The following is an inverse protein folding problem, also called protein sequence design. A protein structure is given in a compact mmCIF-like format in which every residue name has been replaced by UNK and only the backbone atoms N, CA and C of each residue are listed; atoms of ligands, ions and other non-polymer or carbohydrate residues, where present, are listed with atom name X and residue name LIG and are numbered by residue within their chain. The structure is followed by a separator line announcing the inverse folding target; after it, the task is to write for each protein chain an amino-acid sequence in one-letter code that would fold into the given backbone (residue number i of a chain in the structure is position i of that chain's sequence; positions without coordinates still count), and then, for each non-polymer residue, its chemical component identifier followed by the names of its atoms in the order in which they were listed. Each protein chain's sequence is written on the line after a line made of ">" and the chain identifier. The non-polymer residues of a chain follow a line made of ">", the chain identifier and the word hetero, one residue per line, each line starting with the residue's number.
data_IF_394609812430
#
_entry.id   IF_394609812430
#
_cell.length_a   1.000
_cell.length_b   1.000
_cell.length_c   1.000
_cell.angle_alpha   90.00
_cell.angle_beta   90.00
_cell.angle_gamma   90.00
#
_symmetry.space_group_name_H-M   'P 1'
#
loop_
_entity.id
_entity.type
_entity.pdbx_description
1 polymer ?
#
# COMPACT_ATOMS: atom_id res chain seq x y z
N UNK A 1 11.32 -32.26 6.05
CA UNK A 1 11.53 -30.81 5.38
C UNK A 1 10.07 -30.68 4.34
N UNK A 2 9.13 -29.89 4.55
CA UNK A 2 7.64 -29.45 4.00
C UNK A 2 8.45 -28.68 2.51
N UNK A 3 8.94 -29.80 1.68
CA UNK A 3 8.92 -29.46 -0.14
C UNK A 3 7.52 -28.67 -0.39
N UNK A 4 7.64 -27.17 -0.35
CA UNK A 4 6.81 -27.37 -1.32
C UNK A 4 6.47 -27.51 -2.71
N UNK A 5 5.21 -28.03 -3.27
CA UNK A 5 4.95 -28.31 -4.36
C UNK A 5 5.47 -27.19 -5.62
N UNK A 6 6.08 -27.48 -6.54
CA UNK A 6 6.52 -26.50 -7.41
C UNK A 6 5.27 -25.27 -8.08
N UNK A 7 4.33 -26.09 -7.92
CA UNK A 7 3.59 -25.11 -8.50
C UNK A 7 3.23 -24.34 -7.26
N UNK A 8 3.13 -24.49 -6.11
CA UNK A 8 2.79 -23.38 -5.18
C UNK A 8 3.42 -22.50 -4.74
N UNK A 9 4.90 -22.78 -5.17
CA UNK A 9 6.47 -21.85 -5.55
C UNK A 9 5.69 -21.18 -7.08
N UNK A 10 5.55 -21.11 -7.51
CA UNK A 10 5.16 -20.45 -8.68
C UNK A 10 4.17 -19.34 -8.56
N UNK A 11 3.20 -20.34 -7.94
CA UNK A 11 1.62 -18.98 -7.39
C UNK A 11 2.54 -18.69 -6.25
N UNK A 12 3.13 -18.88 -5.26
CA UNK A 12 3.62 -17.70 -4.12
C UNK A 12 4.50 -16.52 -4.88
N UNK A 13 5.20 -17.00 -6.19
CA UNK A 13 5.94 -16.08 -6.43
C UNK A 13 5.00 -15.19 -7.60
N UNK A 14 3.86 -15.22 -8.04
CA UNK A 14 3.08 -14.27 -8.90
C UNK A 14 2.78 -13.79 -8.16
N UNK A 15 1.89 -13.90 -6.35
CA UNK A 15 1.25 -13.50 -5.58
C UNK A 15 2.25 -12.08 -5.23
N UNK A 16 3.46 -12.49 -5.11
CA UNK A 16 4.62 -11.71 -4.39
C UNK A 16 4.94 -10.19 -5.49
N UNK A 17 5.10 -10.95 -6.53
CA UNK A 17 5.43 -9.93 -8.01
C UNK A 17 4.17 -9.06 -8.06
N UNK A 18 2.59 -9.48 -7.96
CA UNK A 18 1.92 -8.64 -7.91
C UNK A 18 2.15 -7.70 -6.50
N UNK A 19 1.91 -7.94 -5.23
CA UNK A 19 2.37 -7.57 -4.41
C UNK A 19 3.27 -6.20 -4.47
N UNK A 20 4.60 -6.70 -4.55
CA UNK A 20 5.12 -5.42 -4.55
C UNK A 20 4.88 -4.74 -5.51
N UNK A 21 4.23 -4.75 -6.80
CA UNK A 21 3.16 -3.02 -7.74
C UNK A 21 2.44 -3.12 -6.78
N UNK A 22 1.81 -3.51 -6.07
CA UNK A 22 0.10 -3.24 -5.55
C UNK A 22 0.79 -2.38 -4.05
N UNK A 23 1.88 -2.90 -3.18
CA UNK A 23 2.57 -1.79 -2.30
C UNK A 23 3.25 -0.86 -2.64
N UNK A 24 4.05 -0.87 -3.48
CA UNK A 24 4.98 0.24 -4.14
C UNK A 24 3.75 1.62 -4.46
N UNK A 25 2.72 1.45 -4.94
CA UNK A 25 1.99 2.49 -5.41
C UNK A 25 0.81 2.07 -4.51
N UNK A 26 0.52 1.50 -4.16
CA UNK A 26 -0.97 2.09 -2.80
C UNK A 26 -0.11 1.91 -1.72
N UNK A 27 0.88 2.14 -1.31
CA UNK A 27 1.45 2.52 0.30
C UNK A 27 1.18 4.35 0.53
N UNK A 28 1.45 5.07 -0.53
CA UNK A 28 1.19 6.52 -0.44
C UNK A 28 -0.19 6.59 -0.27
N UNK A 29 -1.29 6.32 -1.41
CA UNK A 29 -2.23 7.08 -1.22
C UNK A 29 -3.10 5.89 0.65
N UNK A 30 -2.80 4.54 0.66
CA UNK A 30 -2.81 4.21 2.19
C UNK A 30 -2.94 5.10 3.17
N UNK A 31 -1.39 5.79 3.33
CA UNK A 31 -1.38 6.57 4.40
C UNK A 31 -1.88 8.23 4.40
N UNK A 32 -2.50 8.54 3.08
CA UNK A 32 -2.94 10.06 3.10
C UNK A 32 -4.47 9.62 3.52
N UNK A 33 -5.09 8.80 2.77
CA UNK A 33 -6.22 8.35 3.56
C UNK A 33 -6.35 8.08 4.85
N UNK A 34 -5.54 7.59 5.86
CA UNK A 34 -5.42 7.24 7.03
C UNK A 34 -5.24 8.39 7.80
N UNK A 35 -4.38 8.94 7.17
CA UNK A 35 -4.11 10.66 7.87
C UNK A 35 -5.74 11.65 7.51
N UNK A 36 -5.68 11.72 6.78
CA UNK A 36 -7.43 12.43 6.05
C UNK A 36 -8.34 12.11 6.96
N UNK A 37 -9.03 11.17 7.13
CA UNK A 37 -10.06 10.24 8.00
C UNK A 37 -9.99 10.50 9.11
N UNK A 38 -8.58 10.47 9.93
CA UNK A 38 -8.15 10.53 11.46
C UNK A 38 -7.71 11.28 12.06
N UNK A 39 -7.79 12.63 11.08
CA UNK A 39 -7.69 13.85 11.47
C UNK A 39 -8.65 14.73 12.02
N UNK A 40 -9.16 15.84 12.81
CA UNK A 40 -10.24 16.19 13.54
C UNK A 40 -9.64 17.45 13.81
N UNK A 41 -10.02 19.01 13.07
CA UNK A 41 -10.65 18.70 11.87
C UNK A 41 -10.17 17.96 10.71
N UNK A 42 -10.85 17.24 9.76
CA UNK A 42 -10.55 17.01 8.51
C UNK A 42 -10.13 18.03 7.38
N UNK A 43 -8.74 17.68 7.12
CA UNK A 43 -7.90 19.15 5.85
C UNK A 43 -8.74 18.67 4.71
N UNK A 44 -8.42 20.01 4.15
CA UNK A 44 -8.97 20.02 2.50
C UNK A 44 -7.54 19.00 1.94
N UNK A 45 -7.64 18.60 0.67
CA UNK A 45 -6.72 17.88 0.02
C UNK A 45 -5.73 18.44 -0.48
N UNK A 46 -6.17 20.29 -0.27
CA UNK A 46 -4.53 20.76 -0.74
C UNK A 46 -3.95 21.09 -0.02
N UNK A 47 -4.14 21.38 1.43
CA UNK A 47 -3.58 20.85 2.72
C UNK A 47 -2.72 20.04 2.58
N UNK A 48 -3.01 18.66 2.14
CA UNK A 48 -2.08 17.29 2.67
C UNK A 48 -1.32 16.89 1.39
N UNK A 49 -0.95 18.30 0.21
CA UNK A 49 0.09 18.17 -0.58
C UNK A 49 0.77 19.22 -0.54
N UNK A 50 0.39 20.67 -0.05
CA UNK A 50 0.88 21.64 0.19
C UNK A 50 2.06 21.64 0.95
N UNK A 51 3.74 21.63 0.96
CA UNK A 51 4.59 21.80 1.44
C UNK A 51 4.32 23.44 3.12
N UNK A 52 3.52 24.54 2.32
CA UNK A 52 3.09 25.62 3.11
C UNK A 52 1.82 25.00 3.76
N UNK A 53 2.17 25.47 4.96
CA UNK A 53 0.96 24.81 6.18
C UNK A 53 -0.15 26.45 6.25
#
# INVERSE_FOLDING_TARGET
>A
MFALSEESKERIGKIIEVSRVALHYGYLPLILYLGYTRSDPRPSVIRLLSPLS
#
